data_IF_446073967806
#
_entry.id   IF_446073967806
#
_cell.length_a   1.000
_cell.length_b   1.000
_cell.length_c   1.000
_cell.angle_alpha   90.00
_cell.angle_beta   90.00
_cell.angle_gamma   90.00
#
_symmetry.space_group_name_H-M   'P 1'
#
loop_
_entity.id
_entity.type
_entity.pdbx_description
1 polymer ?
#
# COMPACT_ATOMS: atom_id res chain seq x y z
N UNK A 1 19.36 7.53 -13.48
CA UNK A 1 18.72 5.66 -13.33
C UNK A 1 17.64 5.62 -14.45
N UNK A 2 18.48 4.32 -15.06
CA UNK A 2 17.43 4.11 -16.09
C UNK A 2 15.93 4.01 -16.47
N UNK A 3 15.23 3.42 -15.01
CA UNK A 3 13.98 3.79 -14.77
C UNK A 3 13.54 4.73 -14.26
N UNK A 4 14.16 5.90 -13.96
CA UNK A 4 13.41 6.99 -13.34
C UNK A 4 13.48 8.11 -15.27
N UNK A 5 14.93 7.45 -15.82
CA UNK A 5 14.90 8.37 -17.02
C UNK A 5 13.83 7.62 -18.25
N UNK A 6 13.36 6.52 -17.92
CA UNK A 6 12.24 5.57 -18.96
C UNK A 6 11.41 6.32 -18.45
N UNK A 7 11.00 7.63 -17.09
CA UNK A 7 9.61 7.14 -16.83
C UNK A 7 8.54 6.44 -16.36
N UNK A 8 9.31 5.40 -15.87
CA UNK A 8 8.87 4.28 -15.16
C UNK A 8 8.55 3.80 -13.96
N UNK A 9 9.56 4.36 -13.19
CA UNK A 9 9.58 4.62 -12.13
C UNK A 9 8.46 5.45 -11.21
N UNK A 10 7.12 5.22 -10.63
CA UNK A 10 6.25 5.83 -10.17
C UNK A 10 6.82 6.49 -9.23
N UNK A 11 7.39 5.68 -7.71
CA UNK A 11 7.75 5.83 -6.80
C UNK A 11 8.26 4.22 -6.19
N UNK A 12 9.39 4.60 -5.10
CA UNK A 12 10.03 3.60 -4.18
C UNK A 12 8.71 3.98 -2.51
N UNK A 13 8.90 2.60 -2.41
CA UNK A 13 8.30 2.12 -1.23
C UNK A 13 9.55 1.48 0.03
N UNK A 14 9.29 2.14 1.23
CA UNK A 14 9.93 2.23 2.04
C UNK A 14 8.90 1.26 3.09
N UNK A 15 9.12 -0.03 3.20
CA UNK A 15 8.68 -0.91 4.30
C UNK A 15 9.03 -1.21 5.29
N UNK A 16 8.57 -0.60 6.78
CA UNK A 16 9.52 -1.10 8.03
C UNK A 16 8.61 -1.66 8.52
N UNK A 17 9.55 -2.67 9.75
CA UNK A 17 8.80 -4.35 10.32
C UNK A 17 8.22 -3.93 12.01
N UNK A 18 7.19 -4.56 11.94
CA UNK A 18 6.71 -3.94 13.02
C UNK A 18 7.23 -3.74 14.68
N UNK A 19 8.40 -3.55 14.61
CA UNK A 19 9.23 -3.03 15.57
C UNK A 19 10.00 -1.65 15.38
N UNK A 20 9.32 -1.24 14.24
CA UNK A 20 10.10 0.19 13.99
C UNK A 20 8.66 1.01 14.39
N UNK A 21 9.35 1.95 15.66
CA UNK A 21 8.20 2.29 16.75
C UNK A 21 8.49 3.80 16.48
N UNK A 22 7.31 4.70 16.57
CA UNK A 22 7.21 6.04 16.38
C UNK A 22 8.01 7.06 17.17
N UNK A 23 9.26 7.22 17.04
CA UNK A 23 10.60 8.12 18.48
C UNK A 23 11.42 8.81 16.93
N UNK A 24 11.67 10.12 17.96
CA UNK A 24 12.69 11.12 17.13
C UNK A 24 13.79 10.13 15.71
N UNK A 25 14.47 9.36 16.62
CA UNK A 25 15.13 8.88 15.40
C UNK A 25 14.79 8.19 14.44
N UNK A 26 13.44 7.05 14.61
CA UNK A 26 12.92 6.77 13.55
C UNK A 26 12.76 7.49 12.43
N UNK A 27 11.83 8.95 12.94
CA UNK A 27 11.50 10.19 11.93
C UNK A 27 12.79 10.78 11.12
N UNK A 28 14.05 10.70 11.81
CA UNK A 28 14.98 11.45 11.19
C UNK A 28 15.49 10.47 10.47
N UNK A 29 15.66 9.08 10.67
CA UNK A 29 15.58 7.98 9.74
C UNK A 29 15.17 8.44 8.44
N UNK A 30 13.54 8.16 8.26
CA UNK A 30 12.53 8.49 7.48
C UNK A 30 12.83 9.80 6.72
N UNK A 31 13.25 10.51 7.47
CA UNK A 31 13.92 11.94 6.76
C UNK A 31 15.05 11.46 5.77
N UNK A 32 16.15 11.68 6.59
CA UNK A 32 17.23 10.66 5.73
C UNK A 32 17.00 10.24 4.09
N UNK A 33 16.07 9.09 4.70
CA UNK A 33 16.49 8.05 3.33
C UNK A 33 15.12 8.87 2.33
N UNK A 34 14.11 9.87 2.50
CA UNK A 34 13.80 11.04 1.62
C UNK A 34 14.82 11.39 1.12
N UNK A 35 15.82 12.22 1.62
CA UNK A 35 16.50 13.13 1.19
C UNK A 35 17.93 12.08 0.46
N UNK A 36 18.17 10.97 0.63
CA UNK A 36 19.03 9.98 -0.09
C UNK A 36 17.97 9.32 -1.57
N UNK A 37 16.53 9.62 -1.48
CA UNK A 37 15.92 9.27 -2.69
C UNK A 37 15.79 10.35 -4.00
N UNK A 38 16.41 11.46 -3.62
CA UNK A 38 15.79 13.21 -4.21
C UNK A 38 14.99 13.05 -4.45
N UNK A 39 14.22 13.36 -5.65
CA UNK A 39 13.60 13.38 -6.57
C UNK A 39 12.40 12.20 -6.50
N UNK A 40 13.01 10.88 -6.25
CA UNK A 40 11.76 9.92 -6.23
C UNK A 40 10.71 10.07 -5.61
N UNK A 41 9.81 10.05 -5.57
CA UNK A 41 8.36 10.16 -4.50
C UNK A 41 9.03 8.85 -3.63
N UNK A 42 8.83 9.26 -2.44
CA UNK A 42 8.59 7.85 -1.29
C UNK A 42 7.29 7.42 -0.69
N UNK A 43 7.06 6.56 -0.52
CA UNK A 43 5.67 5.83 0.01
C UNK A 43 6.35 5.01 1.48
N UNK A 44 5.81 5.21 2.44
CA UNK A 44 6.24 4.68 3.43
C UNK A 44 4.79 3.78 3.93
N UNK A 45 5.80 2.19 4.64
CA UNK A 45 4.45 1.37 4.76
C UNK A 45 4.97 1.12 6.54
N UNK A 46 4.15 1.63 7.46
CA UNK A 46 4.13 1.04 9.00
C UNK A 46 3.33 -0.53 9.10
N UNK A 47 3.83 -1.25 9.94
CA UNK A 47 3.41 -2.41 10.14
C UNK A 47 2.93 -2.42 12.06
N UNK A 48 2.62 -1.10 12.48
CA UNK A 48 2.91 -0.94 13.98
C UNK A 48 1.79 0.20 14.03
N UNK A 49 0.61 -0.44 14.90
CA UNK A 49 -0.55 0.34 15.31
C UNK A 49 0.49 2.03 15.68
N UNK A 50 1.07 1.64 16.71
CA UNK A 50 2.16 2.84 17.47
C UNK A 50 1.98 3.98 16.88
N UNK A 51 1.94 4.22 15.44
CA UNK A 51 2.02 4.95 13.93
C UNK A 51 0.81 5.47 13.64
N UNK A 52 -0.25 5.02 14.34
CA UNK A 52 -1.64 5.61 13.98
C UNK A 52 -1.75 6.72 14.60
N UNK A 53 -1.18 7.86 14.46
CA UNK A 53 -1.74 9.38 14.87
C UNK A 53 -1.67 10.34 14.20
N UNK A 54 -2.25 11.32 14.57
CA UNK A 54 -2.37 12.71 13.77
C UNK A 54 -1.24 13.15 13.31
N UNK A 55 -0.48 12.82 14.43
CA UNK A 55 1.16 13.65 14.30
C UNK A 55 2.02 13.37 13.81
N UNK A 56 1.47 11.97 13.01
CA UNK A 56 2.36 11.31 12.36
C UNK A 56 2.11 11.87 10.67
N UNK A 57 0.40 11.13 10.63
CA UNK A 57 -0.37 12.46 9.24
C UNK A 57 0.26 13.69 8.96
N UNK A 58 0.74 14.23 9.93
CA UNK A 58 0.96 15.61 9.65
C UNK A 58 2.72 15.38 9.31
N UNK A 59 2.95 14.68 9.77
CA UNK A 59 4.58 14.77 9.68
C UNK A 59 4.83 14.13 7.99
N UNK A 60 4.14 13.14 7.52
CA UNK A 60 3.87 12.33 6.88
C UNK A 60 3.73 13.65 5.26
N UNK A 61 3.14 14.43 5.76
CA UNK A 61 2.18 15.37 4.63
C UNK A 61 3.54 16.65 4.80
N UNK A 62 4.19 17.16 5.86
CA UNK A 62 5.02 18.29 5.80
C UNK A 62 6.37 18.16 4.89
N UNK A 63 6.70 16.84 4.97
CA UNK A 63 8.02 16.40 4.35
C UNK A 63 7.79 15.34 3.07
N UNK A 64 6.58 15.60 2.67
CA UNK A 64 6.27 14.66 0.65
C UNK A 64 6.47 13.17 1.12
N UNK A 65 6.22 12.77 1.94
CA UNK A 65 6.11 11.35 2.19
C UNK A 65 4.92 10.68 2.15
N UNK A 66 4.59 10.01 0.89
CA UNK A 66 3.36 9.15 0.85
C UNK A 66 3.16 8.35 1.61
N UNK A 67 1.96 7.74 2.12
CA UNK A 67 1.22 6.43 3.24
C UNK A 67 0.81 5.50 2.42
N UNK A 68 1.42 4.58 2.90
CA UNK A 68 0.69 3.18 1.97
C UNK A 68 -0.46 2.70 2.57
N UNK A 69 -1.39 2.88 2.58
CA UNK A 69 -2.84 2.32 2.67
C UNK A 69 -2.69 0.72 3.12
N UNK A 70 -2.69 0.31 4.07
CA UNK A 70 -2.31 -1.58 4.21
C UNK A 70 -3.66 -2.08 4.40
N UNK A 71 -4.17 -3.12 4.12
CA UNK A 71 -4.83 -4.28 4.92
C UNK A 71 -4.08 -5.53 5.20
N UNK A 72 -4.07 -5.71 6.49
CA UNK A 72 -3.22 -6.67 7.11
C UNK A 72 -4.09 -7.53 8.19
N UNK A 73 -3.65 -8.67 8.42
CA UNK A 73 -4.84 -9.01 9.97
C UNK A 73 -4.78 -8.55 10.97
N UNK A 74 -6.28 -8.17 11.41
CA UNK A 74 -6.16 -7.56 12.87
C UNK A 74 -6.00 -8.31 13.93
N UNK A 75 -4.29 -8.37 13.92
CA UNK A 75 -4.01 -9.20 14.85
C UNK A 75 -3.70 -7.39 16.04
N UNK A 76 -3.16 -7.82 17.54
CA UNK A 76 -2.78 -7.30 18.35
C UNK A 76 -1.31 -6.65 17.88
N UNK A 77 -0.96 -5.21 18.05
CA UNK A 77 0.25 -4.37 17.22
C UNK A 77 0.00 -4.25 15.68
N UNK A 78 -0.06 -4.78 15.09
CA UNK A 78 -0.52 -4.68 13.39
C UNK A 78 -0.98 -3.89 13.34
N UNK A 79 -1.30 -2.83 12.40
CA UNK A 79 -1.59 -1.85 11.62
C UNK A 79 -3.16 -1.85 11.13
N UNK A 80 -3.97 -0.99 11.72
CA UNK A 80 -5.00 -1.39 10.89
C UNK A 80 -5.42 -0.69 10.15
N UNK A 81 -6.32 -1.21 8.88
CA UNK A 81 -6.71 -0.18 7.68
C UNK A 81 -6.89 0.86 7.88
N UNK A 82 -6.65 2.16 7.72
CA UNK A 82 -6.86 3.74 7.65
C UNK A 82 -6.87 4.02 6.06
N UNK A 83 -7.26 4.69 5.97
CA UNK A 83 -7.53 5.71 4.12
C UNK A 83 -7.33 6.29 4.81
N UNK A 84 -6.24 6.99 4.20
CA UNK A 84 -5.92 8.80 4.19
C UNK A 84 -4.29 8.86 2.95
N UNK A 85 -4.71 10.30 2.18
CA UNK A 85 -3.46 10.39 1.47
C UNK A 85 -2.99 11.15 1.94
N UNK A 86 -1.32 10.91 1.97
CA UNK A 86 -0.65 12.05 3.07
C UNK A 86 0.43 13.31 1.66
N UNK A 87 -0.03 12.90 0.42
CA UNK A 87 1.11 13.29 -0.86
C UNK A 87 -0.22 13.04 -1.83
N UNK A 88 0.70 13.54 -2.89
CA UNK A 88 -0.64 13.34 -4.53
C UNK A 88 -0.14 11.89 -5.38
N UNK A 89 0.11 11.08 -4.25
CA UNK A 89 0.34 9.76 -4.40
C UNK A 89 -0.66 9.02 -3.26
N UNK A 90 -1.36 8.46 -4.12
CA UNK A 90 -2.54 7.20 -2.97
C UNK A 90 -1.86 5.60 -3.58
N UNK A 91 -1.33 4.61 -2.60
CA UNK A 91 -0.85 3.76 -2.26
C UNK A 91 -1.46 2.64 -1.62
N UNK A 92 -1.77 1.80 -2.15
CA UNK A 92 -2.85 0.27 -1.18
C UNK A 92 -1.80 -0.96 -1.27
N UNK A 93 -1.90 -1.55 -0.43
CA UNK A 93 -1.07 -2.87 -0.07
C UNK A 93 -2.13 -4.01 0.54
N UNK A 94 -2.71 -4.67 -0.22
CA UNK A 94 -3.18 -5.81 0.20
C UNK A 94 -2.63 -7.02 1.02
N UNK A 95 -2.61 -7.41 1.82
CA UNK A 95 -1.13 -8.75 2.11
C UNK A 95 -2.29 -9.77 2.65
N UNK A 96 -3.94 -10.04 2.61
CA UNK A 96 -4.24 -10.80 3.06
C UNK A 96 -4.65 -10.52 4.84
N UNK A 97 -5.74 -11.62 5.11
CA UNK A 97 -6.16 -11.53 6.51
C UNK A 97 -6.12 -12.73 7.19
N UNK A 98 -4.96 -13.01 7.07
CA UNK A 98 -4.37 -15.06 8.05
C UNK A 98 -4.30 -14.51 8.82
N UNK A 99 -5.53 -14.96 10.15
CA UNK A 99 -5.18 -14.91 11.52
C UNK A 99 -3.69 -15.97 11.91
N UNK A 100 -2.86 -16.70 11.52
CA UNK A 100 -2.49 -17.53 12.07
C UNK A 100 -1.06 -16.84 11.66
N UNK A 101 -0.82 -15.25 10.89
CA UNK A 101 0.17 -14.54 10.43
C UNK A 101 1.84 -14.53 10.64
N UNK A 102 1.91 -15.25 12.39
CA UNK A 102 2.79 -15.13 13.01
C UNK A 102 3.60 -16.52 13.48
N UNK A 103 2.36 -17.52 13.09
CA UNK A 103 2.52 -18.81 13.53
C UNK A 103 2.70 -19.70 12.47
N UNK A 104 2.87 -19.29 11.12
CA UNK A 104 2.68 -20.22 9.77
C UNK A 104 3.88 -19.82 8.99
N UNK A 105 4.63 -20.78 8.09
CA UNK A 105 6.14 -20.30 7.19
C UNK A 105 5.42 -19.06 6.62
N UNK A 106 6.65 -18.76 6.00
CA UNK A 106 6.25 -16.94 5.42
C UNK A 106 5.58 -17.18 4.43
N UNK A 107 5.40 -18.39 3.41
CA UNK A 107 4.92 -18.89 2.32
C UNK A 107 3.66 -18.70 2.49
N UNK A 108 3.00 -19.71 3.44
CA UNK A 108 1.63 -19.38 3.71
C UNK A 108 1.07 -17.99 4.85
N UNK A 109 2.16 -17.32 5.52
CA UNK A 109 1.75 -16.07 5.83
C UNK A 109 0.86 -15.24 5.41
N UNK A 110 0.87 -15.18 3.90
CA UNK A 110 0.02 -14.50 2.65
C UNK A 110 -0.91 -15.08 1.95
N UNK A 111 -1.06 -16.58 2.67
CA UNK A 111 -1.92 -17.69 1.98
C UNK A 111 -3.66 -17.35 2.36
N UNK A 112 -4.05 -15.98 1.55
CA UNK A 112 -5.46 -15.22 1.58
C UNK A 112 -6.37 -15.08 0.88
N UNK A 113 -7.36 -15.68 0.21
CA UNK A 113 -7.70 -14.89 -0.77
C UNK A 113 -9.17 -14.32 -0.66
N UNK A 114 -8.86 -12.93 -0.77
CA UNK A 114 -9.86 -11.89 -0.68
C UNK A 114 -11.69 -12.42 -1.07
N UNK A 115 -12.58 -12.48 -0.42
CA UNK A 115 -13.76 -12.53 -0.90
C UNK A 115 -13.96 -10.92 -1.86
N UNK A 116 -15.25 -11.21 -2.85
CA UNK A 116 -15.87 -9.93 -3.57
C UNK A 116 -16.12 -8.84 -2.86
N UNK A 117 -16.71 -9.90 -1.80
CA UNK A 117 -17.80 -8.64 -0.76
C UNK A 117 -16.56 -7.83 0.62
N UNK A 118 -15.64 -8.57 0.64
CA UNK A 118 -14.33 -7.88 1.34
C UNK A 118 -13.66 -6.78 0.39
N UNK A 119 -13.42 -7.19 -1.12
CA UNK A 119 -12.58 -6.30 -1.85
C UNK A 119 -13.34 -5.03 -2.13
N UNK A 120 -15.28 -5.56 -1.97
CA UNK A 120 -15.90 -4.59 -2.28
C UNK A 120 -16.11 -3.07 -0.93
N UNK A 121 -15.94 -3.40 -0.15
CA UNK A 121 -15.78 -2.59 0.70
C UNK A 121 -14.28 -1.47 0.78
N UNK A 122 -13.40 -1.82 -0.04
CA UNK A 122 -12.03 -0.63 -0.05
C UNK A 122 -12.61 0.58 -1.59
N UNK A 123 -13.78 -0.39 -1.94
CA UNK A 123 -13.95 0.26 -3.67
C UNK A 123 -14.19 2.06 -3.50
N UNK A 124 -15.07 2.52 -2.33
CA UNK A 124 -15.15 3.77 -2.13
C UNK A 124 -14.22 4.78 -1.62
N UNK A 125 -12.96 3.96 -0.88
CA UNK A 125 -11.78 4.60 -0.06
C UNK A 125 -10.70 4.46 -1.46
N UNK A 126 -10.79 3.53 -2.11
CA UNK A 126 -9.84 3.56 -3.25
C UNK A 126 -10.33 4.57 -4.62
N UNK A 127 -11.37 4.77 -4.82
CA UNK A 127 -12.12 5.87 -5.44
C UNK A 127 -12.19 7.58 -4.93
N UNK A 128 -12.14 7.31 -3.35
CA UNK A 128 -11.99 8.66 -2.95
C UNK A 128 -10.64 9.21 -2.77
N UNK A 129 -9.55 8.12 -2.73
CA UNK A 129 -8.04 8.74 -2.63
C UNK A 129 -7.74 8.39 -4.01
N UNK A 130 -8.08 7.93 -5.29
CA UNK A 130 -7.76 8.11 -6.27
C UNK A 130 -8.67 9.76 -7.26
N UNK A 131 -9.34 10.41 -6.35
CA UNK A 131 -9.45 11.50 -6.49
C UNK A 131 -8.71 12.96 -6.06
N UNK A 132 -8.24 12.33 -5.30
CA UNK A 132 -7.22 13.19 -3.59
C UNK A 132 -5.96 13.30 -4.26
N UNK A 133 -5.56 12.46 -5.29
CA UNK A 133 -4.23 12.02 -6.08
C UNK A 133 -4.12 12.02 -7.31
N UNK A 134 -3.05 12.26 -8.00
CA UNK A 134 -2.85 12.31 -9.10
C UNK A 134 -2.42 10.83 -9.06
N UNK A 135 -1.84 10.08 -9.11
CA UNK A 135 -2.10 8.79 -9.36
C UNK A 135 -2.15 7.56 -8.03
N UNK A 136 -3.05 6.48 -8.45
CA UNK A 136 -3.37 5.91 -7.45
C UNK A 136 -2.70 4.33 -7.51
N UNK A 137 -1.60 4.04 -6.91
CA UNK A 137 -1.17 2.06 -7.15
C UNK A 137 -1.70 1.31 -6.07
N UNK A 138 -2.67 0.45 -6.35
CA UNK A 138 -3.35 -0.94 -6.03
C UNK A 138 -2.31 -1.88 -5.90
N UNK A 139 -1.68 -2.48 -4.83
CA UNK A 139 -0.97 -3.81 -5.24
C UNK A 139 -1.61 -5.09 -4.30
N UNK A 140 -1.95 -6.17 -4.91
CA UNK A 140 -1.95 -7.21 -3.81
C UNK A 140 -0.85 -8.38 -3.82
N UNK A 141 -0.30 -8.14 -2.22
CA UNK A 141 0.96 -9.03 -1.95
C UNK A 141 0.51 -10.29 -1.47
N UNK A 142 -1.06 -10.89 -1.55
CA UNK A 142 -1.04 -12.61 -1.28
C UNK A 142 -0.92 -13.13 -1.95
N UNK A 143 0.33 -13.07 -2.61
CA UNK A 143 0.98 -14.24 -3.88
C UNK A 143 1.04 -15.55 -3.71
N UNK A 144 0.34 -16.05 -2.38
CA UNK A 144 0.56 -17.49 -2.15
C UNK A 144 -0.56 -18.05 -3.62
N UNK A 145 0.28 -19.25 -4.77
CA UNK A 145 -1.15 -20.02 -5.14
C UNK A 145 -2.00 -18.82 -6.00
N UNK A 146 -1.21 -17.91 -6.51
CA UNK A 146 -1.74 -17.11 -7.32
C UNK A 146 -2.78 -16.12 -7.45
N UNK A 147 -3.25 -16.69 -5.64
CA UNK A 147 -4.38 -15.57 -5.15
C UNK A 147 -4.61 -14.15 -5.40
N UNK A 148 -3.13 -13.41 -5.05
CA UNK A 148 -2.98 -11.74 -5.66
C UNK A 148 -3.41 -11.31 -7.08
N UNK A 149 -3.37 -12.24 -8.37
CA UNK A 149 -3.36 -12.30 -9.50
C UNK A 149 -4.74 -12.11 -9.41
N UNK A 150 -5.44 -13.07 -9.01
CA UNK A 150 -7.08 -13.20 -9.22
C UNK A 150 -8.19 -11.91 -8.60
N UNK A 151 -7.13 -11.80 -7.16
CA UNK A 151 -7.93 -10.78 -6.50
C UNK A 151 -7.91 -9.46 -6.94
N UNK A 152 -7.06 -9.23 -8.04
CA UNK A 152 -6.13 -7.56 -8.76
C UNK A 152 -7.07 -7.95 -9.70
N UNK A 153 -7.41 -8.97 -10.70
CA UNK A 153 -8.79 -8.99 -11.48
C UNK A 153 -9.86 -9.10 -10.64
N UNK A 154 -10.50 -9.44 -9.53
CA UNK A 154 -11.60 -8.86 -8.62
C UNK A 154 -11.89 -7.70 -8.79
N UNK A 155 -10.42 -7.02 -8.20
CA UNK A 155 -10.68 -5.37 -7.70
C UNK A 155 -10.94 -4.61 -9.07
N UNK A 156 -10.19 -4.79 -10.29
CA UNK A 156 -9.91 -4.49 -11.19
C UNK A 156 -11.56 -4.38 -11.88
N UNK A 157 -11.88 -5.15 -12.11
CA UNK A 157 -13.97 -5.62 -12.35
C UNK A 157 -14.79 -4.62 -11.76
N UNK A 158 -14.39 -4.35 -9.89
CA UNK A 158 -15.21 -3.79 -9.38
C UNK A 158 -14.78 -2.21 -9.33
N UNK A 159 -13.86 -1.41 -9.70
CA UNK A 159 -13.39 -0.36 -10.41
C UNK A 159 -14.01 0.14 -11.28
N UNK A 160 -14.50 -0.79 -11.93
CA UNK A 160 -14.83 -0.69 -13.65
C UNK A 160 -13.87 -0.42 -14.42
N UNK A 161 -12.51 -0.76 -14.05
CA UNK A 161 -10.86 -0.54 -14.90
C UNK A 161 -11.03 -1.40 -16.07
N UNK A 162 -11.88 -2.76 -16.03
CA UNK A 162 -11.76 -3.84 -17.06
C UNK A 162 -13.08 -4.32 -17.11
N UNK A 163 -13.86 -4.54 -18.68
CA UNK A 163 -15.13 -4.84 -19.51
C UNK A 163 -14.51 -6.40 -19.49
N UNK A 164 -13.65 -6.46 -20.11
CA UNK A 164 -12.92 -8.19 -21.10
C UNK A 164 -11.38 -8.46 -20.23
N UNK A 165 -11.15 -9.29 -19.95
CA UNK A 165 -9.86 -10.01 -19.92
C UNK A 165 -9.32 -10.26 -21.48
N UNK A 166 -7.98 -9.13 -21.66
CA UNK A 166 -6.74 -9.56 -23.04
C UNK A 166 -5.87 -10.07 -22.25
N UNK A 167 -5.42 -10.21 -21.01
CA UNK A 167 -4.03 -10.71 -20.89
C UNK A 167 -2.99 -10.08 -20.91
N UNK A 168 -3.37 -8.41 -21.03
CA UNK A 168 -2.31 -7.63 -21.62
C UNK A 168 -2.41 -6.50 -20.76
N UNK A 169 -1.03 -5.99 -20.33
CA UNK A 169 -1.21 -5.11 -19.05
C UNK A 169 -1.56 -3.88 -19.64
N UNK A 170 -2.47 -3.67 -19.08
CA UNK A 170 -3.58 -1.66 -19.54
C UNK A 170 -3.25 -0.73 -18.78
N UNK A 171 -2.36 -0.21 -19.11
CA UNK A 171 -2.49 1.71 -18.38
C UNK A 171 -3.98 1.92 -18.96
N UNK A 172 -4.38 2.56 -17.61
CA UNK A 172 -5.68 2.79 -17.76
C UNK A 172 -5.19 4.28 -17.74
N UNK A 173 -5.72 5.40 -18.17
CA UNK A 173 -5.89 6.90 -17.76
C UNK A 173 -7.25 6.95 -17.26
N UNK A 174 -7.03 7.44 -15.51
CA UNK A 174 -7.72 8.49 -15.28
C UNK A 174 -7.46 9.16 -15.05
#
# INVERSE_FOLDING_TARGET
TPLKESGKLGCVLAQFPPFFYPKKETMDYMLTFKERMGEVPVVVEFRNKAWLKESVFQFLQKNDLGYCIVDEPQLPGLMPYQSRATTDIGYFRFHGRNRNWFNVPAAERYNYLYSEEELRRFVPDIKRIAKETSKAYIFFNNCHAGKAAKNAEMMKKLLGLVTEYTGKQTELGL
#
